data_IF_774559256226
#
_entry.id   IF_774559256226
#
_cell.length_a   1.000
_cell.length_b   1.000
_cell.length_c   1.000
_cell.angle_alpha   90.00
_cell.angle_beta   90.00
_cell.angle_gamma   90.00
#
_symmetry.space_group_name_H-M   'P 1'
#
loop_
_entity.id
_entity.type
_entity.pdbx_description
1 polymer ?
#
# COMPACT_ATOMS: atom_id res chain seq x y z
N UNK A 1 15.73 17.20 -5.46
CA UNK A 1 15.20 16.58 -5.12
C UNK A 1 14.93 15.54 -4.66
N UNK A 2 14.81 15.25 -4.25
CA UNK A 2 14.60 14.15 -3.88
C UNK A 2 14.73 13.82 -4.14
N UNK A 3 15.33 12.80 -3.52
CA UNK A 3 14.28 11.76 -3.82
C UNK A 3 13.59 11.51 -3.34
N UNK A 4 13.72 11.36 -2.24
CA UNK A 4 12.54 11.62 -1.75
C UNK A 4 11.53 12.22 -2.33
N UNK A 5 12.22 13.06 -2.75
CA UNK A 5 11.05 14.16 -3.42
C UNK A 5 10.99 13.73 -4.61
N UNK A 6 12.23 12.72 -5.71
CA UNK A 6 11.19 12.82 -6.54
C UNK A 6 10.45 11.42 -6.61
N UNK A 7 10.50 10.75 -5.65
CA UNK A 7 9.71 9.38 -5.11
C UNK A 7 8.40 9.63 -4.54
N UNK A 8 8.29 10.73 -3.88
CA UNK A 8 6.34 11.57 -3.44
C UNK A 8 6.39 13.01 -4.16
N UNK A 9 7.40 13.45 -4.29
CA UNK A 9 7.20 14.55 -4.96
C UNK A 9 7.39 15.28 -6.03
N UNK A 10 7.80 14.76 -6.80
CA UNK A 10 8.14 15.60 -7.53
C UNK A 10 7.99 15.68 -8.05
N UNK A 11 8.12 16.15 -7.81
CA UNK A 11 6.97 16.61 -8.20
C UNK A 11 7.07 16.96 -8.69
N UNK A 12 7.53 17.21 -9.07
CA UNK A 12 6.62 17.56 -9.09
C UNK A 12 6.12 18.47 -9.70
N UNK A 13 6.57 18.24 -9.75
CA UNK A 13 5.91 18.53 -9.99
C UNK A 13 5.12 18.49 -9.09
N UNK A 14 5.27 19.08 -8.83
CA UNK A 14 4.95 18.49 -8.25
C UNK A 14 4.25 18.40 -7.97
N UNK A 15 4.50 18.34 -7.35
CA UNK A 15 4.27 17.72 -6.77
C UNK A 15 4.27 17.72 -5.93
N UNK A 16 3.98 17.62 -5.82
CA UNK A 16 4.10 16.88 -5.12
C UNK A 16 4.33 16.44 -4.34
N UNK A 17 3.92 15.73 -3.61
CA UNK A 17 4.33 15.17 -3.04
C UNK A 17 4.35 13.73 -2.78
N UNK A 18 4.48 13.45 -2.57
CA UNK A 18 4.05 12.91 -2.84
C UNK A 18 4.18 11.02 -3.22
N UNK A 19 3.49 10.97 -2.66
CA UNK A 19 3.93 9.32 -2.76
C UNK A 19 3.63 8.55 -3.99
N UNK A 20 4.69 8.18 -5.04
CA UNK A 20 4.24 8.21 -6.50
C UNK A 20 3.07 7.36 -6.66
N UNK A 21 3.08 5.99 -6.87
CA UNK A 21 2.02 5.03 -7.65
C UNK A 21 1.67 4.02 -6.15
N UNK A 22 0.92 3.98 -5.76
CA UNK A 22 0.56 3.12 -4.83
C UNK A 22 0.12 1.89 -5.86
N UNK A 23 0.46 0.69 -5.40
CA UNK A 23 0.11 -0.46 -6.11
C UNK A 23 -0.79 -1.03 -4.81
N UNK A 24 -2.33 -1.32 -5.70
CA UNK A 24 -3.20 -1.89 -4.58
C UNK A 24 -3.75 -3.43 -5.06
N UNK A 25 -3.68 -4.69 -4.53
CA UNK A 25 -4.17 -5.44 -4.75
C UNK A 25 -5.08 -6.37 -3.47
N UNK A 26 -5.90 -7.34 -3.82
CA UNK A 26 -6.26 -8.04 -2.83
C UNK A 26 -6.56 -9.66 -3.09
N UNK A 27 -6.33 -10.62 -2.41
CA UNK A 27 -6.17 -12.10 -2.28
C UNK A 27 -6.72 -12.44 -1.33
N UNK A 28 -7.67 -13.68 -1.68
CA UNK A 28 -8.30 -14.85 -0.73
C UNK A 28 -6.84 -15.95 0.19
N UNK A 29 -7.40 -15.67 1.57
CA UNK A 29 -6.59 -16.48 2.53
C UNK A 29 -7.60 -17.15 2.93
N UNK A 30 -6.82 -18.24 4.15
CA UNK A 30 -7.53 -18.37 5.17
C UNK A 30 -8.27 -17.93 6.09
N UNK A 31 -8.05 -16.59 6.32
CA UNK A 31 -9.14 -15.78 7.29
C UNK A 31 -10.11 -14.72 6.73
N UNK A 32 -10.11 -15.00 5.64
CA UNK A 32 -10.83 -14.27 4.60
C UNK A 32 -10.48 -13.26 3.23
N UNK A 33 -9.90 -12.23 3.49
CA UNK A 33 -9.20 -11.26 2.26
C UNK A 33 -8.51 -10.84 2.84
N UNK A 34 -6.97 -10.49 2.03
CA UNK A 34 -5.78 -9.65 2.48
C UNK A 34 -5.98 -8.98 1.45
N UNK A 35 -6.08 -7.55 1.99
CA UNK A 35 -5.51 -5.82 0.93
C UNK A 35 -4.46 -5.68 1.42
N UNK A 36 -3.55 -5.35 0.14
CA UNK A 36 -2.23 -5.16 0.37
C UNK A 36 -2.08 -3.90 -0.23
N UNK A 37 -1.44 -3.03 -0.27
CA UNK A 37 -0.91 -1.46 -0.64
C UNK A 37 1.05 -1.55 -0.76
N UNK A 38 1.03 -1.06 -2.02
CA UNK A 38 2.65 -1.61 -2.04
C UNK A 38 3.45 -0.11 -2.76
N UNK A 39 4.63 0.22 -2.32
CA UNK A 39 5.23 1.07 -3.57
C UNK A 39 6.96 0.57 -4.05
N UNK A 40 6.87 1.04 -4.76
CA UNK A 40 8.55 0.66 -4.85
C UNK A 40 9.14 1.85 -3.63
N UNK A 41 10.57 1.12 -3.55
CA UNK A 41 11.46 1.93 -2.08
C UNK A 41 12.82 1.69 -3.07
N UNK A 42 13.80 3.14 -3.16
CA UNK A 42 15.03 3.27 -3.22
C UNK A 42 16.07 2.78 -2.29
N UNK A 43 16.73 2.19 -2.31
CA UNK A 43 18.10 2.50 -1.47
C UNK A 43 18.02 3.52 -0.01
N UNK A 44 17.86 3.51 0.56
CA UNK A 44 17.39 4.93 1.51
C UNK A 44 18.12 4.66 2.85
N UNK A 45 18.35 5.45 3.62
CA UNK A 45 18.80 5.65 5.70
C UNK A 45 17.46 5.11 6.16
N UNK A 46 18.14 4.73 7.02
CA UNK A 46 16.50 4.34 7.94
C UNK A 46 15.81 5.75 8.31
N UNK A 47 16.16 6.77 8.63
CA UNK A 47 15.63 7.55 8.30
C UNK A 47 14.95 8.02 7.58
N UNK A 48 14.91 7.96 6.56
CA UNK A 48 14.44 8.25 5.03
C UNK A 48 13.45 7.18 4.86
N UNK A 49 13.46 5.97 5.47
CA UNK A 49 12.32 4.87 4.98
C UNK A 49 11.61 5.21 6.31
N UNK A 50 11.45 5.70 7.05
CA UNK A 50 10.29 6.62 8.31
C UNK A 50 9.79 7.38 7.76
N UNK A 51 10.58 8.34 7.57
CA UNK A 51 9.80 9.12 6.42
C UNK A 51 8.94 9.13 5.59
N UNK A 52 9.61 8.16 4.59
CA UNK A 52 8.63 7.50 3.82
C UNK A 52 7.54 7.03 4.02
N UNK A 53 7.87 6.14 4.87
CA UNK A 53 6.54 5.27 5.39
C UNK A 53 5.64 5.90 6.20
N UNK A 54 5.65 6.86 7.07
CA UNK A 54 4.82 7.91 7.55
C UNK A 54 3.70 8.68 6.39
N UNK A 55 4.62 8.69 5.31
CA UNK A 55 4.08 9.32 3.90
C UNK A 55 3.04 8.50 3.14
N UNK A 56 3.51 7.30 3.26
CA UNK A 56 2.67 5.76 2.79
C UNK A 56 1.80 5.48 3.32
N UNK A 57 1.65 5.71 4.38
CA UNK A 57 0.64 5.43 5.66
C UNK A 57 -0.88 6.37 5.19
N UNK A 58 -0.21 7.89 5.47
CA UNK A 58 -0.86 9.28 5.27
C UNK A 58 -1.64 8.92 3.82
N UNK A 59 -0.94 8.48 2.81
CA UNK A 59 -2.03 9.00 1.14
C UNK A 59 -2.36 7.25 1.49
N UNK A 60 -2.39 6.15 1.59
CA UNK A 60 -3.50 5.03 2.02
C UNK A 60 -4.72 5.23 2.84
N UNK A 61 -4.40 6.15 3.70
CA UNK A 61 -5.51 6.64 4.69
C UNK A 61 -6.35 7.53 3.93
N UNK A 62 -5.62 8.72 3.82
CA UNK A 62 -6.46 9.39 3.15
C UNK A 62 -6.97 9.06 1.86
N UNK A 63 -6.75 7.99 0.87
CA UNK A 63 -7.26 7.96 -0.21
C UNK A 63 -8.61 6.96 -0.02
N UNK A 64 -7.86 5.45 0.96
CA UNK A 64 -9.00 4.68 1.20
C UNK A 64 -9.45 4.26 2.55
N UNK A 65 -9.95 6.32 3.24
CA UNK A 65 -10.59 5.78 4.80
C UNK A 65 -11.56 4.91 4.97
N UNK A 66 -12.79 5.17 4.16
CA UNK A 66 -13.47 4.41 4.42
C UNK A 66 -13.67 3.13 4.14
N UNK A 67 -12.91 2.33 3.31
CA UNK A 67 -13.05 1.16 3.46
C UNK A 67 -12.10 0.60 4.05
N UNK A 68 -10.61 0.96 4.61
CA UNK A 68 -9.97 0.37 5.92
C UNK A 68 -11.09 1.09 6.77
N UNK A 69 -11.57 1.70 7.28
CA UNK A 69 -12.37 1.71 8.42
C UNK A 69 -13.22 0.66 8.68
N UNK A 70 -14.10 0.38 7.81
CA UNK A 70 -15.26 -0.24 7.95
C UNK A 70 -15.23 -1.66 7.64
N UNK A 71 -14.79 -2.52 6.67
CA UNK A 71 -14.08 -3.09 6.50
C UNK A 71 -12.71 -4.11 6.92
N UNK A 72 -11.73 -3.17 6.89
CA UNK A 72 -10.30 -4.47 6.78
C UNK A 72 -10.13 -3.71 8.41
N UNK A 73 -8.68 -4.37 8.90
CA UNK A 73 -7.85 -3.84 9.74
C UNK A 73 -6.11 -4.31 9.96
N UNK A 74 -5.61 -3.24 10.25
CA UNK A 74 -4.00 -3.54 9.89
C UNK A 74 -3.46 -4.81 10.30
N UNK A 75 -2.77 -5.65 9.81
CA UNK A 75 -2.02 -6.43 10.14
C UNK A 75 -0.70 -6.40 10.69
N UNK A 76 -0.49 -4.99 10.81
CA UNK A 76 0.71 -4.54 11.47
C UNK A 76 0.37 -2.69 11.45
N UNK A 77 0.78 -2.37 12.39
CA UNK A 77 1.10 -1.08 12.64
C UNK A 77 1.66 0.00 11.61
N UNK A 78 2.40 -0.80 11.02
CA UNK A 78 3.55 0.23 9.59
C UNK A 78 3.95 -0.56 8.62
N UNK A 79 4.15 -0.17 8.08
CA UNK A 79 4.66 -0.82 6.60
C UNK A 79 5.78 -1.33 6.72
N UNK A 80 5.66 -2.43 5.80
CA UNK A 80 7.50 -3.48 6.06
C UNK A 80 8.00 -3.20 4.96
N UNK A 81 9.49 -3.15 4.88
CA UNK A 81 10.06 -3.56 3.68
C UNK A 81 10.34 -4.86 3.27
N UNK A 82 10.39 -4.94 2.05
CA UNK A 82 10.05 -6.76 0.98
C UNK A 82 11.15 -6.76 0.25
N UNK A 83 11.13 -7.24 -0.35
CA UNK A 83 11.63 -7.67 -1.96
C UNK A 83 10.78 -8.40 -2.70
N UNK A 84 10.65 -8.32 -3.80
CA UNK A 84 10.13 -8.65 -5.35
C UNK A 84 11.16 -9.68 -5.55
N UNK A 85 10.51 -10.64 -6.47
CA UNK A 85 11.44 -11.88 -6.63
C UNK A 85 12.16 -11.31 -7.79
N UNK A 86 12.20 -10.02 -8.38
CA UNK A 86 13.20 -9.41 -9.23
C UNK A 86 14.95 -8.91 -8.12
N UNK A 87 14.11 -8.62 -6.82
CA UNK A 87 15.58 -8.59 -6.12
C UNK A 87 14.82 -6.71 -5.90
N UNK A 88 13.78 -6.17 -6.34
CA UNK A 88 13.28 -4.99 -5.90
C UNK A 88 13.00 -4.96 -5.31
N UNK A 89 13.60 -3.72 -4.27
CA UNK A 89 13.04 -3.57 -2.70
C UNK A 89 11.55 -2.61 -2.97
N UNK A 90 10.35 -3.03 -1.97
CA UNK A 90 9.16 -2.65 -2.16
C UNK A 90 8.75 -2.25 -0.67
N UNK A 91 7.88 -1.22 -0.05
CA UNK A 91 7.20 -0.75 1.11
C UNK A 91 5.93 -1.34 0.98
N UNK A 92 5.53 -2.34 1.91
CA UNK A 92 4.22 -3.04 1.59
C UNK A 92 3.53 -2.35 2.48
N UNK A 93 2.52 -2.74 2.92
CA UNK A 93 1.21 -2.81 4.27
C UNK A 93 -0.39 -3.10 3.90
N UNK A 94 -0.17 -4.79 4.68
CA UNK A 94 -1.44 -5.27 4.53
C UNK A 94 -2.43 -5.27 5.26
N UNK A 95 -3.49 -5.42 5.24
CA UNK A 95 -4.96 -5.45 5.85
C UNK A 95 -5.24 -6.44 6.13
N UNK A 96 -6.35 -7.03 6.89
CA UNK A 96 -7.29 -8.28 7.00
C UNK A 96 -8.54 -8.11 7.19
N UNK A 97 -9.68 -8.32 5.92
CA UNK A 97 -10.42 -8.66 6.13
C UNK A 97 -11.45 -9.67 6.09
N UNK A 98 -12.91 -9.58 5.99
CA UNK A 98 -13.62 -10.93 5.82
C UNK A 98 -14.03 -10.93 4.19
N UNK A 99 -14.29 -12.50 3.87
CA UNK A 99 -14.75 -12.98 2.35
C UNK A 99 -16.49 -13.16 2.59
N UNK A 100 -16.24 -11.92 2.81
CA UNK A 100 -18.25 -11.60 2.25
C UNK A 100 -18.32 -10.65 1.03
N UNK A 101 -19.33 -10.58 0.54
CA UNK A 101 -20.13 -9.77 -0.65
C UNK A 101 -19.98 -8.27 -0.69
N UNK A 102 -20.21 -7.88 0.92
CA UNK A 102 -20.08 -6.62 1.23
C UNK A 102 -18.16 -6.13 0.59
N UNK A 103 -17.73 -6.45 1.40
CA UNK A 103 -15.96 -6.59 1.51
C UNK A 103 -15.64 -6.33 -0.02
N UNK A 104 -16.28 -7.52 -0.95
CA UNK A 104 -15.90 -7.87 -2.55
C UNK A 104 -16.36 -6.82 -3.27
N UNK A 105 -17.91 -6.19 -3.00
CA UNK A 105 -18.38 -4.77 -3.20
C UNK A 105 -17.17 -4.19 -3.16
N UNK A 106 -17.03 -3.32 -2.03
CA UNK A 106 -16.28 -2.43 -1.30
C UNK A 106 -14.66 -2.31 -2.62
N UNK A 107 -14.56 -3.32 -2.15
CA UNK A 107 -12.99 -3.61 -3.15
C UNK A 107 -13.48 -3.14 -4.65
N UNK A 108 -13.68 -3.29 -5.01
CA UNK A 108 -14.16 -3.56 -6.65
C UNK A 108 -14.59 -2.02 -7.19
N UNK A 109 -15.45 -1.55 -5.77
CA UNK A 109 -15.47 0.22 -5.87
C UNK A 109 -14.14 1.02 -5.67
N UNK A 110 -13.77 0.58 -5.00
CA UNK A 110 -12.37 1.26 -4.52
C UNK A 110 -11.50 1.13 -5.74
N UNK A 111 -11.73 0.22 -6.88
CA UNK A 111 -10.45 -0.01 -8.35
C UNK A 111 -9.53 -1.13 -8.09
N UNK A 112 -9.88 -1.68 -6.77
CA UNK A 112 -8.85 -2.97 -6.41
C UNK A 112 -9.02 -4.00 -6.54
N UNK A 113 -7.80 -4.84 -7.75
CA UNK A 113 -8.11 -5.80 -8.21
C UNK A 113 -7.77 -6.97 -7.58
N UNK A 114 -8.23 -7.69 -7.67
CA UNK A 114 -8.04 -9.53 -7.18
C UNK A 114 -6.81 -9.96 -7.90
N UNK A 115 -5.70 -10.50 -6.99
CA UNK A 115 -4.52 -11.40 -7.28
C UNK A 115 -4.79 -12.67 -7.35
N UNK A 116 -4.85 -13.73 -7.92
CA UNK A 116 -4.77 -14.99 -7.59
C UNK A 116 -3.07 -15.88 -7.85
N UNK A 117 -3.03 -15.96 -6.96
CA UNK A 117 -1.76 -17.01 -6.87
C UNK A 117 -2.12 -18.58 -7.07
N UNK A 118 -1.27 -18.93 -7.90
CA UNK A 118 -0.79 -20.58 -7.87
C UNK A 118 -0.57 -21.59 -6.83
N UNK A 119 -1.20 -22.59 -6.67
CA UNK A 119 -0.72 -23.21 -5.64
C UNK A 119 0.93 -24.18 -6.07
#
# INVERSE_FOLDING_TARGET
>A
MNDLEDLIFTGADDDDDNVDVIHSAWCRNRSGVCLSFAIPVNVMSVTEINAYGQEFVKAVKASYKKLLKDYFYAKTDTPLISSTDSGEMIMIWSFQGGDDDDTRHALKDNGIKEVKYDD
#
